data_IF_361816285371
#
_entry.id   IF_361816285371
#
_cell.length_a   1.000
_cell.length_b   1.000
_cell.length_c   1.000
_cell.angle_alpha   90.00
_cell.angle_beta   90.00
_cell.angle_gamma   90.00
#
_symmetry.space_group_name_H-M   'P 1'
#
loop_
_entity.id
_entity.type
_entity.pdbx_description
1 polymer ?
#
# COMPACT_ATOMS: atom_id res chain seq x y z
N UNK A 1 -10.28 8.54 -9.83
CA UNK A 1 -8.89 8.46 -10.54
C UNK A 1 -8.00 7.79 -9.84
N UNK A 2 -8.09 6.79 -10.73
CA UNK A 2 -7.03 5.59 -10.39
C UNK A 2 -5.70 5.64 -9.87
N UNK A 3 -5.25 6.66 -11.15
CA UNK A 3 -3.50 6.97 -11.32
C UNK A 3 -2.96 7.49 -10.15
N UNK A 4 -3.85 8.65 -9.66
CA UNK A 4 -2.97 9.50 -8.34
C UNK A 4 -3.04 7.99 -7.17
N UNK A 5 -3.55 7.13 -7.36
CA UNK A 5 -3.04 5.75 -5.62
C UNK A 5 -1.75 5.67 -6.13
N UNK A 6 -1.32 5.41 -7.54
CA UNK A 6 -0.21 4.87 -7.90
C UNK A 6 1.04 5.50 -7.12
N UNK A 7 0.62 6.52 -6.94
CA UNK A 7 2.03 7.69 -6.92
C UNK A 7 2.02 8.10 -5.32
N UNK A 8 0.68 7.57 -5.39
CA UNK A 8 0.62 8.35 -3.26
C UNK A 8 0.40 6.38 -2.59
N UNK A 9 -0.03 5.61 -2.98
CA UNK A 9 -0.11 3.63 -2.23
C UNK A 9 0.35 3.27 -3.25
N UNK A 10 2.16 2.96 -3.20
CA UNK A 10 2.64 2.31 -4.52
C UNK A 10 2.14 0.76 -4.15
N UNK A 11 1.76 0.04 -5.33
CA UNK A 11 2.16 -1.08 -5.09
C UNK A 11 3.24 -2.53 -5.42
N UNK A 12 2.64 -3.45 -5.34
CA UNK A 12 4.05 -4.29 -5.72
C UNK A 12 3.72 -4.66 -7.07
N UNK A 13 4.20 -5.12 -7.94
CA UNK A 13 4.55 -6.05 -9.53
C UNK A 13 3.50 -7.01 -9.46
N UNK A 14 2.99 -7.30 -10.51
CA UNK A 14 1.81 -8.28 -10.34
C UNK A 14 0.41 -7.79 -10.52
N UNK A 15 0.20 -6.56 -9.83
CA UNK A 15 -0.97 -6.41 -9.81
C UNK A 15 -2.09 -5.34 -10.49
N UNK A 16 -0.96 -4.38 -10.91
CA UNK A 16 -1.46 -3.73 -12.01
C UNK A 16 -1.31 -4.01 -13.22
N UNK A 17 -2.59 -3.81 -14.02
CA UNK A 17 -2.93 -3.93 -15.11
C UNK A 17 -3.15 -3.00 -16.70
N UNK A 18 -2.51 -1.84 -15.65
CA UNK A 18 -2.46 -0.50 -17.00
C UNK A 18 -0.99 -0.29 -16.86
N UNK A 19 -0.17 0.11 -18.17
CA UNK A 19 1.20 0.58 -18.51
C UNK A 19 1.41 1.16 -17.48
N UNK A 20 0.42 2.48 -17.00
CA UNK A 20 0.94 3.25 -16.15
C UNK A 20 1.60 2.53 -14.66
N UNK A 21 0.52 1.67 -14.56
CA UNK A 21 0.57 0.91 -12.89
C UNK A 21 1.80 0.02 -13.04
N UNK A 22 2.42 -0.25 -14.26
CA UNK A 22 3.60 -1.36 -14.10
C UNK A 22 4.63 -0.26 -14.47
N UNK A 23 4.36 0.82 -14.59
CA UNK A 23 5.25 1.55 -14.66
C UNK A 23 5.49 2.19 -12.90
N UNK A 24 5.18 2.69 -12.27
CA UNK A 24 5.27 3.03 -10.71
C UNK A 24 5.02 1.88 -9.92
N UNK A 25 4.95 0.75 -10.27
CA UNK A 25 4.99 -0.71 -8.91
C UNK A 25 5.89 -1.29 -8.64
N UNK A 26 6.46 -1.17 -7.21
CA UNK A 26 7.76 -2.41 -6.88
C UNK A 26 8.07 -3.29 -7.62
N UNK A 27 9.22 -3.34 -7.78
CA UNK A 27 9.89 -4.42 -8.43
C UNK A 27 10.26 -5.56 -7.88
N UNK A 28 10.60 -5.39 -6.39
CA UNK A 28 11.36 -6.05 -5.42
C UNK A 28 10.68 -5.58 -3.97
N UNK A 29 11.13 -6.26 -3.50
CA UNK A 29 11.17 -5.88 -1.86
C UNK A 29 12.18 -5.00 -1.63
N UNK A 30 13.73 -4.70 -2.32
CA UNK A 30 14.92 -3.97 -2.01
C UNK A 30 14.04 -2.30 -2.24
N UNK A 31 13.28 -2.02 -3.33
CA UNK A 31 12.74 -1.13 -3.33
C UNK A 31 11.80 -1.09 -2.66
N UNK A 32 11.06 -1.85 -1.64
CA UNK A 32 10.04 -1.45 -0.76
C UNK A 32 10.48 -0.73 0.24
N UNK A 33 12.05 -1.44 0.82
CA UNK A 33 12.59 -1.04 1.77
C UNK A 33 13.53 0.47 1.32
N UNK A 34 13.43 0.72 0.32
CA UNK A 34 14.47 1.69 -0.46
C UNK A 34 13.15 3.47 -0.07
N UNK A 35 12.06 2.64 -0.76
CA UNK A 35 10.78 3.90 -0.43
C UNK A 35 10.65 3.78 1.06
N UNK A 36 10.82 3.11 1.74
CA UNK A 36 10.57 3.76 3.09
C UNK A 36 11.80 4.41 3.88
N UNK A 37 12.59 3.95 2.91
CA UNK A 37 14.47 4.62 3.76
C UNK A 37 14.07 5.99 3.01
N UNK A 38 13.36 6.44 2.34
CA UNK A 38 13.94 7.92 1.53
C UNK A 38 12.84 8.91 2.57
N UNK A 39 13.51 10.04 2.82
CA UNK A 39 12.69 10.73 4.01
C UNK A 39 11.89 11.93 3.41
N UNK A 40 11.22 11.79 2.08
CA UNK A 40 10.24 12.59 1.41
C UNK A 40 9.28 11.26 1.15
N UNK A 41 9.83 10.25 0.47
CA UNK A 41 8.90 9.78 0.48
C UNK A 41 7.97 9.15 1.51
N UNK A 42 9.03 8.70 3.11
CA UNK A 42 8.64 8.16 4.34
C UNK A 42 7.59 9.07 4.91
N UNK A 43 7.78 10.80 5.06
CA UNK A 43 7.00 11.57 5.46
C UNK A 43 5.70 11.82 4.67
N UNK A 44 6.11 11.33 3.20
CA UNK A 44 4.47 11.84 2.30
C UNK A 44 3.68 10.40 2.65
N UNK A 45 4.05 9.21 2.70
CA UNK A 45 2.86 8.23 2.67
C UNK A 45 2.40 8.21 4.51
N UNK A 46 3.53 8.97 5.53
CA UNK A 46 3.41 8.08 6.81
C UNK A 46 2.05 9.92 7.29
N UNK A 47 2.33 11.11 6.75
CA UNK A 47 1.17 11.60 6.63
C UNK A 47 -0.39 11.33 6.26
N UNK A 48 -0.52 10.73 4.77
CA UNK A 48 -1.36 10.39 4.54
C UNK A 48 -2.00 9.03 4.91
N UNK A 49 -1.11 8.37 6.07
CA UNK A 49 -1.90 7.12 6.99
C UNK A 49 -2.61 7.88 7.73
N UNK A 50 -1.79 8.56 8.78
CA UNK A 50 -2.46 9.38 9.34
C UNK A 50 -3.65 10.24 8.98
N UNK A 51 -3.60 11.22 8.47
CA UNK A 51 -5.06 11.53 7.58
C UNK A 51 -6.08 9.97 7.47
N UNK A 52 -5.86 9.36 7.22
CA UNK A 52 -7.11 8.19 6.90
C UNK A 52 -7.24 7.58 8.03
N UNK A 53 -6.46 7.70 9.27
CA UNK A 53 -6.96 6.76 10.24
C UNK A 53 -7.55 7.85 11.36
N UNK A 54 -7.65 9.58 11.07
CA UNK A 54 -8.18 10.81 11.37
C UNK A 54 -9.73 10.68 10.90
N UNK A 55 -10.08 10.14 10.01
CA UNK A 55 -10.89 10.30 9.57
C UNK A 55 -11.99 9.43 10.40
N UNK A 56 -13.60 9.79 10.24
CA UNK A 56 -14.75 9.21 10.72
C UNK A 56 -15.35 7.72 10.28
N UNK A 57 -15.23 7.69 9.12
CA UNK A 57 -15.72 6.72 8.22
C UNK A 57 -14.69 5.84 8.26
N UNK A 58 -14.79 4.49 8.43
CA UNK A 58 -13.70 3.29 8.21
C UNK A 58 -14.25 2.25 6.61
N UNK A 59 -15.59 3.17 6.34
CA UNK A 59 -15.29 2.05 4.88
C UNK A 59 -14.90 3.15 3.47
N UNK A 60 -13.89 2.03 3.27
CA UNK A 60 -12.87 2.51 2.36
C UNK A 60 -13.37 2.78 0.43
N UNK A 61 -14.75 1.93 0.54
CA UNK A 61 -15.30 2.18 -0.27
C UNK A 61 -16.13 3.40 -0.51
N UNK A 62 -16.69 3.76 0.27
CA UNK A 62 -17.28 5.08 0.56
C UNK A 62 -15.98 6.68 0.40
N UNK A 63 -14.73 5.89 0.33
CA UNK A 63 -13.89 7.47 0.15
C UNK A 63 -13.37 7.17 -0.89
N UNK A 64 -12.73 6.01 -1.57
CA UNK A 64 -12.17 5.53 -2.50
C UNK A 64 -12.53 5.18 -3.56
N UNK A 65 -14.23 4.20 -3.50
CA UNK A 65 -14.30 3.58 -4.48
C UNK A 65 -14.06 1.36 -4.65
N UNK A 66 -14.56 1.29 -4.90
CA UNK A 66 -14.69 -0.67 -4.47
C UNK A 66 -12.68 -1.01 -5.04
N UNK A 67 -12.74 0.00 -6.46
CA UNK A 67 -11.14 -0.45 -6.92
C UNK A 67 -10.03 0.09 -6.16
N UNK A 68 -9.81 1.36 -6.33
CA UNK A 68 -9.12 2.10 -5.11
C UNK A 68 -8.77 1.57 -3.73
N UNK A 69 -10.19 1.03 -3.16
CA UNK A 69 -9.99 0.68 -1.66
C UNK A 69 -8.82 -0.35 -1.41
N UNK A 70 -9.36 -1.21 -2.81
CA UNK A 70 -8.00 -2.83 -3.26
C UNK A 70 -6.80 -2.34 -3.37
N UNK A 71 -6.81 -1.42 -3.93
CA UNK A 71 -5.20 -0.89 -3.86
C UNK A 71 -4.41 -0.39 -2.91
N UNK A 72 -5.81 0.13 -1.82
CA UNK A 72 -5.22 0.73 -0.66
C UNK A 72 -4.46 -0.45 0.54
N UNK A 73 -5.72 -1.44 0.21
CA UNK A 73 -5.05 -2.42 1.29
C UNK A 73 -4.15 -3.47 0.45
N UNK A 74 -3.69 -3.53 -0.57
CA UNK A 74 -2.69 -4.11 -1.56
C UNK A 74 -1.35 -3.23 -1.17
N UNK A 75 -1.41 -1.95 -0.57
CA UNK A 75 -0.55 -1.16 -0.98
C UNK A 75 0.32 -1.41 0.91
N UNK A 76 -1.14 -0.96 1.44
CA UNK A 76 -0.57 -1.35 2.91
C UNK A 76 0.21 -2.62 3.65
N UNK A 77 0.12 -3.88 2.59
CA UNK A 77 -0.10 -5.00 2.48
C UNK A 77 1.67 -5.31 2.18
N UNK A 78 1.94 -4.50 1.44
CA UNK A 78 3.67 -4.00 0.73
C UNK A 78 4.39 -3.68 1.84
N UNK A 79 3.74 -2.48 2.65
CA UNK A 79 4.30 -1.19 2.93
C UNK A 79 4.63 -1.69 4.15
N UNK A 80 4.01 -2.62 5.29
CA UNK A 80 4.01 -3.21 6.40
C UNK A 80 5.55 -4.37 6.85
N UNK A 81 5.79 -4.74 5.63
CA UNK A 81 6.92 -5.43 5.09
C UNK A 81 8.68 -4.70 5.98
N UNK A 82 8.03 -3.50 5.74
CA UNK A 82 9.17 -2.52 6.51
C UNK A 82 9.09 -2.00 8.04
N UNK A 83 9.80 -2.33 8.55
CA UNK A 83 10.06 -1.79 10.29
C UNK A 83 9.43 -0.50 10.32
N UNK A 84 10.06 0.23 9.78
CA UNK A 84 9.20 2.07 9.41
C UNK A 84 7.93 2.15 9.54
N UNK A 85 7.47 1.60 8.67
CA UNK A 85 5.62 1.84 7.95
C UNK A 85 4.63 0.22 8.60
N UNK A 86 5.40 -0.94 9.50
CA UNK A 86 4.41 -1.52 9.86
C UNK A 86 3.70 -1.08 10.52
N UNK A 87 3.98 -0.45 11.53
CA UNK A 87 2.74 0.28 12.74
C UNK A 87 1.60 0.89 12.00
N UNK A 88 1.70 1.79 10.73
CA UNK A 88 0.82 2.61 10.75
C UNK A 88 -0.03 1.88 9.84
N UNK A 89 1.13 1.34 8.82
CA UNK A 89 0.02 0.08 7.22
C UNK A 89 -0.94 -0.83 8.47
N UNK A 90 -0.40 -1.65 9.55
CA UNK A 90 -1.40 -2.24 10.42
C UNK A 90 -2.42 -1.24 10.78
N UNK A 91 -1.90 -0.42 11.48
CA UNK A 91 -3.52 0.11 11.93
C UNK A 91 -4.51 0.66 10.46
N UNK A 92 -3.89 1.23 9.71
CA UNK A 92 -4.62 1.17 8.57
C UNK A 92 -5.45 -0.17 7.58
N UNK A 93 -5.06 -1.19 8.05
CA UNK A 93 -5.49 -2.57 7.66
C UNK A 93 -6.37 -3.10 8.57
N UNK A 94 -5.96 -2.94 9.96
CA UNK A 94 -7.53 -2.94 11.29
C UNK A 94 -8.59 -1.67 10.77
N UNK A 95 -8.27 -0.55 10.58
CA UNK A 95 -9.08 0.42 10.53
C UNK A 95 -10.89 -0.23 9.58
N UNK A 96 -9.87 -0.37 8.37
CA UNK A 96 -10.86 -0.36 6.78
C UNK A 96 -10.84 -1.69 6.34
N UNK A 97 -10.30 -2.76 6.77
CA UNK A 97 -10.09 -3.70 6.30
C UNK A 97 -10.19 -4.96 7.50
N UNK A 98 -10.55 -4.89 8.71
CA UNK A 98 -10.39 -5.49 9.75
C UNK A 98 -9.63 -6.14 9.69
N UNK A 99 -8.28 -5.67 9.53
CA UNK A 99 -6.60 -6.54 9.87
C UNK A 99 -6.09 -7.37 8.55
N UNK A 100 -7.69 -7.53 7.67
CA UNK A 100 -7.01 -8.36 6.73
C UNK A 100 -6.12 -7.94 5.83
N UNK A 101 -5.11 -8.56 5.31
CA UNK A 101 -4.02 -7.74 4.14
C UNK A 101 -4.44 -8.33 2.82
N UNK A 102 -3.98 -8.19 1.93
CA UNK A 102 -4.22 -8.41 0.30
C UNK A 102 -3.61 -10.03 0.54
N UNK A 103 -4.76 -11.34 0.28
CA UNK A 103 -3.64 -12.27 -0.12
C UNK A 103 -3.19 -12.69 -1.65
N UNK A 104 -3.52 -11.70 -2.31
CA UNK A 104 -2.32 -11.95 -4.03
C UNK A 104 -1.17 -11.10 -3.66
N UNK A 105 -1.22 -10.15 -2.85
CA UNK A 105 0.19 -9.04 -1.89
C UNK A 105 0.77 -10.09 -1.42
N UNK A 106 0.21 -10.74 -0.46
CA UNK A 106 1.25 -11.79 0.49
C UNK A 106 1.77 -13.18 -0.46
N UNK A 107 0.97 -13.38 -1.58
CA UNK A 107 1.73 -14.75 -1.87
C UNK A 107 3.02 -14.18 -3.51
N UNK A 108 2.38 -12.93 -3.86
CA UNK A 108 3.56 -12.24 -4.65
C UNK A 108 5.19 -11.96 -3.73
N UNK A 109 4.45 -11.56 -2.26
CA UNK A 109 5.54 -11.33 -1.63
C UNK A 109 6.94 -12.56 -1.16
N UNK A 110 5.42 -13.38 -1.02
CA UNK A 110 6.59 -14.55 -0.81
C UNK A 110 7.16 -15.10 -1.60
N UNK A 111 6.56 -15.07 -2.84
CA UNK A 111 7.38 -15.48 -4.47
C UNK A 111 8.71 -14.82 -4.18
N UNK A 112 8.91 -13.66 -3.66
CA UNK A 112 10.20 -13.01 -3.74
C UNK A 112 11.16 -12.91 -2.66
N UNK A 113 10.31 -13.33 -2.04
CA UNK A 113 11.67 -13.96 -0.71
C UNK A 113 12.38 -15.29 -0.89
N UNK A 114 10.99 -16.29 -1.33
CA UNK A 114 12.08 -17.95 -2.09
C UNK A 114 13.03 -17.13 -2.99
N UNK A 115 13.47 -15.88 -3.60
CA UNK A 115 14.70 -16.13 -4.40
C UNK A 115 15.91 -15.54 -3.59
#
# INVERSE_FOLDING_TARGET
MSCWMWYTFPQIKGLGYSDIAKYYEFQCLGEVRAFAANIYLYYNITELMEILLLLKTDNPIQIFGGIDARKLQSSMTVLRTTKQLEQLANAVLDKFFDGQPCERTLEIIESMEDK
#
